data_IF_176557230296
#
_entry.id   IF_176557230296
#
_cell.length_a   1.000
_cell.length_b   1.000
_cell.length_c   1.000
_cell.angle_alpha   90.00
_cell.angle_beta   90.00
_cell.angle_gamma   90.00
#
_symmetry.space_group_name_H-M   'P 1'
#
loop_
_entity.id
_entity.type
_entity.pdbx_description
1 polymer ?
#
# COMPACT_ATOMS: atom_id res chain seq x y z
N UNK A 1 11.73 7.66 7.82
CA UNK A 1 12.40 7.23 6.53
C UNK A 1 13.35 6.38 6.38
N UNK A 2 13.73 5.23 6.27
CA UNK A 2 14.94 4.41 6.75
C UNK A 2 14.71 3.85 7.87
N UNK A 3 15.09 2.68 8.39
CA UNK A 3 15.58 1.56 7.72
C UNK A 3 14.96 0.07 7.89
N UNK A 4 15.18 -0.89 7.22
CA UNK A 4 14.52 -2.07 7.26
C UNK A 4 16.05 -3.18 6.48
N UNK A 5 16.51 -2.85 5.42
CA UNK A 5 18.08 -3.73 5.11
C UNK A 5 18.67 -2.37 4.36
N UNK A 6 19.15 -1.88 5.46
CA UNK A 6 20.31 -0.15 5.10
C UNK A 6 20.44 0.45 5.96
N UNK A 7 21.86 0.68 6.02
CA UNK A 7 22.48 1.31 7.76
C UNK A 7 21.68 2.78 8.16
N UNK A 8 22.13 3.89 7.60
CA UNK A 8 21.94 5.32 8.22
C UNK A 8 20.34 5.32 8.47
N UNK A 9 20.19 6.96 8.54
CA UNK A 9 19.33 6.73 9.77
C UNK A 9 18.53 8.11 9.97
N UNK A 10 17.61 8.25 8.74
CA UNK A 10 16.24 9.68 8.10
C UNK A 10 15.10 9.03 9.11
N UNK A 11 15.15 10.27 9.37
CA UNK A 11 13.97 10.62 10.35
C UNK A 11 12.62 11.81 9.63
N UNK A 12 12.13 10.90 8.77
CA UNK A 12 10.99 11.62 7.85
C UNK A 12 9.62 10.99 8.08
N UNK A 13 8.76 11.30 8.54
CA UNK A 13 7.30 11.06 8.27
C UNK A 13 6.46 11.87 8.74
N UNK A 14 5.03 11.76 8.32
CA UNK A 14 3.87 12.94 8.41
C UNK A 14 3.68 13.01 10.48
N UNK A 15 3.17 14.52 10.20
CA UNK A 15 2.97 14.64 11.95
C UNK A 15 1.50 14.92 11.85
N UNK A 16 0.68 14.35 12.47
CA UNK A 16 -0.55 14.36 12.52
C UNK A 16 -1.66 15.48 13.91
N UNK A 17 -1.75 16.35 13.34
CA UNK A 17 -2.27 16.97 14.39
C UNK A 17 -3.03 16.38 15.49
N UNK A 18 -2.72 17.18 16.71
CA UNK A 18 -3.34 16.73 17.74
C UNK A 18 -4.93 16.09 17.49
N UNK A 19 -5.17 17.73 17.76
CA UNK A 19 -7.24 17.61 17.33
C UNK A 19 -7.47 16.45 16.42
N UNK A 20 -8.88 15.98 16.36
CA UNK A 20 -8.54 14.65 15.97
C UNK A 20 -10.48 14.79 15.79
N UNK A 21 -11.18 16.53 15.73
CA UNK A 21 -12.29 16.25 15.30
C UNK A 21 -11.85 17.14 13.98
N UNK A 22 -13.00 16.90 12.46
CA UNK A 22 -12.93 17.85 11.93
C UNK A 22 -12.42 19.20 11.91
N UNK A 23 -12.35 19.71 10.72
CA UNK A 23 -11.85 21.20 10.99
C UNK A 23 -13.39 21.69 10.63
N UNK A 24 -13.57 23.04 11.19
CA UNK A 24 -14.83 24.10 10.82
C UNK A 24 -14.82 23.79 9.41
N UNK A 25 -14.14 24.28 8.78
CA UNK A 25 -14.00 24.23 7.17
C UNK A 25 -14.01 23.12 6.40
N UNK A 26 -13.92 22.04 6.82
CA UNK A 26 -14.42 21.09 6.02
C UNK A 26 -15.91 20.49 6.17
N UNK A 27 -16.70 20.99 5.38
CA UNK A 27 -17.97 20.69 5.13
C UNK A 27 -18.34 19.64 4.53
N UNK A 28 -17.81 18.54 4.15
CA UNK A 28 -17.76 17.41 3.58
C UNK A 28 -18.37 16.82 4.19
N UNK A 29 -19.57 15.49 3.93
CA UNK A 29 -20.11 14.59 5.06
C UNK A 29 -19.54 13.57 4.94
N UNK A 30 -19.90 12.89 6.24
CA UNK A 30 -19.03 11.44 6.06
C UNK A 30 -19.52 10.09 5.13
N UNK A 31 -21.44 10.70 4.55
CA UNK A 31 -21.44 9.92 3.57
C UNK A 31 -20.99 10.38 1.79
N UNK A 32 -20.76 11.73 1.63
CA UNK A 32 -19.50 11.94 0.53
C UNK A 32 -18.36 11.26 0.44
N UNK A 33 -17.53 11.66 1.64
CA UNK A 33 -16.52 10.81 1.57
C UNK A 33 -16.56 9.49 1.27
N UNK A 34 -17.67 8.78 1.58
CA UNK A 34 -17.30 6.99 1.58
C UNK A 34 -17.59 7.33 -0.05
N UNK A 35 -18.66 7.73 -0.40
CA UNK A 35 -18.93 8.02 -1.96
C UNK A 35 -17.43 8.37 -2.83
N UNK A 36 -16.74 9.18 -2.77
CA UNK A 36 -15.74 9.77 -3.10
C UNK A 36 -14.62 8.53 -3.18
N UNK A 37 -14.35 7.83 -1.99
CA UNK A 37 -13.68 6.90 -1.70
C UNK A 37 -14.01 5.39 -2.72
N UNK A 38 -15.06 5.28 -2.96
CA UNK A 38 -16.08 4.26 -3.57
C UNK A 38 -15.89 4.74 -4.85
N UNK A 39 -16.02 5.05 -5.75
CA UNK A 39 -15.93 5.85 -6.85
C UNK A 39 -14.28 5.79 -7.47
N UNK A 40 -13.59 6.70 -6.52
CA UNK A 40 -12.05 6.23 -7.13
C UNK A 40 -11.15 4.88 -6.71
N UNK A 41 -11.95 4.01 -5.74
CA UNK A 41 -11.59 2.70 -5.88
C UNK A 41 -12.32 2.09 -6.95
N UNK A 42 -13.29 2.62 -7.41
CA UNK A 42 -13.90 1.79 -8.55
C UNK A 42 -12.92 2.18 -9.82
N UNK A 43 -11.83 3.32 -9.98
CA UNK A 43 -11.13 3.65 -10.71
C UNK A 43 -9.80 3.10 -11.21
N UNK A 44 -9.68 2.13 -10.65
CA UNK A 44 -8.50 1.35 -9.84
C UNK A 44 -7.24 2.03 -8.89
N UNK A 45 -8.12 3.00 -8.22
CA UNK A 45 -6.95 3.72 -7.48
C UNK A 45 -6.73 3.18 -5.97
N UNK A 46 -5.29 3.03 -5.72
CA UNK A 46 -4.91 2.32 -4.52
C UNK A 46 -5.12 3.47 -3.01
N UNK A 47 -5.86 2.23 -1.90
CA UNK A 47 -6.02 3.01 -0.79
C UNK A 47 -4.90 4.59 -0.64
N UNK A 48 -3.64 4.13 -0.85
CA UNK A 48 -2.72 5.11 -0.39
C UNK A 48 -3.14 6.48 -1.30
N UNK A 49 -3.18 6.16 -2.97
CA UNK A 49 -3.96 7.19 -3.34
C UNK A 49 -4.79 8.21 -3.44
N UNK A 50 -5.68 7.31 -2.74
CA UNK A 50 -7.59 7.75 -2.79
C UNK A 50 -6.70 8.74 -1.34
N UNK A 51 -6.22 8.62 -0.51
CA UNK A 51 -6.15 9.48 0.72
C UNK A 51 -5.25 10.51 0.12
N UNK A 52 -4.18 10.69 -0.44
CA UNK A 52 -3.75 11.41 -0.78
C UNK A 52 -4.82 12.74 -2.18
N UNK A 53 -5.53 12.04 -2.79
CA UNK A 53 -6.67 12.92 -3.81
C UNK A 53 -7.21 13.56 -2.88
N UNK A 54 -7.94 12.66 -1.86
CA UNK A 54 -8.64 13.91 -1.03
C UNK A 54 -8.27 14.82 -0.46
N UNK A 55 -7.17 14.82 0.32
CA UNK A 55 -6.29 15.77 0.61
C UNK A 55 -6.00 16.75 0.30
N UNK A 56 -5.21 16.35 -1.25
CA UNK A 56 -5.05 17.42 -1.79
C UNK A 56 -5.92 18.58 -2.74
N UNK A 57 -6.97 17.46 -3.52
CA UNK A 57 -7.80 17.89 -4.26
C UNK A 57 -9.38 18.73 -3.74
N UNK A 58 -9.57 17.59 -2.67
CA UNK A 58 -11.09 17.67 -2.04
C UNK A 58 -10.76 18.62 -0.62
N UNK A 59 -9.58 18.56 -0.30
CA UNK A 59 -9.62 19.15 1.07
C UNK A 59 -10.06 18.79 2.33
N UNK A 60 -10.09 17.33 2.40
CA UNK A 60 -10.21 16.56 3.53
C UNK A 60 -9.17 15.90 4.11
N UNK A 61 -8.53 16.61 5.37
CA UNK A 61 -7.22 16.54 5.93
C UNK A 61 -6.92 15.08 6.15
N UNK A 62 -8.00 14.45 6.95
CA UNK A 62 -7.80 13.02 7.85
C UNK A 62 -9.23 12.25 7.09
N UNK A 63 -9.42 11.56 6.65
CA UNK A 63 -10.24 10.59 6.39
C UNK A 63 -11.10 10.12 7.81
N UNK A 64 -10.37 9.54 8.72
CA UNK A 64 -10.86 8.69 9.84
C UNK A 64 -11.30 10.40 10.78
N UNK A 65 -10.97 11.07 10.64
CA UNK A 65 -11.73 12.32 11.73
C UNK A 65 -12.51 12.47 11.24
N UNK A 66 -12.93 12.17 9.75
CA UNK A 66 -14.76 12.66 9.16
C UNK A 66 -15.36 11.23 9.06
N UNK A 67 -15.06 10.57 9.16
CA UNK A 67 -16.02 8.96 8.67
C UNK A 67 -15.60 8.05 9.49
N UNK A 68 -15.13 8.56 10.92
CA UNK A 68 -14.54 7.60 12.14
C UNK A 68 -14.04 5.95 11.22
N UNK A 69 -13.72 6.16 10.19
CA UNK A 69 -12.97 4.62 9.77
C UNK A 69 -11.97 5.00 9.17
N UNK A 70 -10.76 3.88 8.76
CA UNK A 70 -10.31 4.16 7.83
C UNK A 70 -10.60 4.01 6.56
N UNK A 71 -9.80 4.09 5.19
CA UNK A 71 -10.28 4.17 3.65
C UNK A 71 -10.51 2.79 3.63
N UNK A 72 -9.02 1.63 3.80
CA UNK A 72 -9.12 0.26 3.64
C UNK A 72 -10.46 -0.25 4.46
N UNK A 73 -11.12 -0.14 5.63
CA UNK A 73 -12.20 -0.34 5.93
C UNK A 73 -13.04 -0.23 5.30
N UNK A 74 -13.25 0.82 5.11
CA UNK A 74 -14.45 1.46 4.05
C UNK A 74 -14.44 0.91 2.82
N UNK A 75 -13.05 0.36 2.18
CA UNK A 75 -13.88 -0.15 0.82
C UNK A 75 -13.86 -1.92 1.05
N UNK A 76 -13.53 -2.39 2.37
CA UNK A 76 -14.03 -3.65 2.77
C UNK A 76 -15.50 -4.05 3.05
N UNK A 77 -16.17 -3.22 3.16
CA UNK A 77 -17.48 -2.60 4.19
C UNK A 77 -17.90 -3.10 2.43
N UNK A 78 -17.82 -2.25 1.80
CA UNK A 78 -18.19 -1.70 0.32
C UNK A 78 -18.00 -3.15 -0.51
N UNK A 79 -16.90 -4.34 -0.31
CA UNK A 79 -16.80 -5.30 -1.53
C UNK A 79 -15.63 -4.90 -1.76
N UNK A 80 -15.16 -3.24 -2.10
CA UNK A 80 -13.82 -3.00 -3.03
C UNK A 80 -12.75 -3.00 -2.57
N UNK A 81 -12.33 -3.62 -1.65
CA UNK A 81 -11.11 -4.09 -1.52
C UNK A 81 -10.33 -5.15 -2.09
N UNK A 82 -8.72 -4.56 -2.11
CA UNK A 82 -7.94 -5.44 -2.65
C UNK A 82 -7.57 -6.80 -2.56
N UNK A 83 -7.96 -7.96 -2.60
CA UNK A 83 -7.33 -8.88 -2.34
C UNK A 83 -5.54 -9.30 -1.95
N UNK A 84 -5.47 -8.91 -2.44
CA UNK A 84 -3.81 -8.19 -2.22
C UNK A 84 -3.27 -7.28 -1.09
N UNK A 85 -2.67 -7.09 -0.35
CA UNK A 85 -2.60 -6.41 0.27
C UNK A 85 -1.23 -5.13 -0.37
N UNK A 86 -1.66 -3.61 -0.14
CA UNK A 86 -1.09 -2.87 -1.20
C UNK A 86 0.40 -2.53 -1.32
N UNK A 87 0.90 -3.00 -0.05
CA UNK A 87 2.21 -2.74 0.51
C UNK A 87 3.05 -4.29 0.42
N UNK A 88 2.40 -5.32 -0.01
CA UNK A 88 2.74 -6.85 -0.36
C UNK A 88 2.84 -6.35 -2.11
N UNK A 89 1.89 -6.35 -2.65
CA UNK A 89 1.42 -5.73 -4.10
C UNK A 89 2.79 -5.27 -4.70
N UNK A 90 3.26 -3.96 -4.36
CA UNK A 90 4.22 -3.11 -4.49
C UNK A 90 5.70 -3.49 -4.03
N UNK A 91 6.20 -4.32 -3.28
CA UNK A 91 7.06 -5.05 -3.46
C UNK A 91 7.10 -6.36 -3.77
N UNK A 92 6.35 -6.77 -4.73
CA UNK A 92 6.25 -7.93 -5.77
C UNK A 92 6.16 -7.27 -6.88
N UNK A 93 5.48 -6.37 -7.45
CA UNK A 93 5.85 -5.78 -8.18
C UNK A 93 7.28 -4.51 -8.86
N UNK A 94 8.17 -4.73 -7.65
CA UNK A 94 9.26 -4.27 -7.76
C UNK A 94 10.05 -5.12 -7.97
N UNK A 95 10.22 -6.37 -7.26
CA UNK A 95 11.10 -8.02 -7.40
C UNK A 95 10.86 -8.22 -8.97
N UNK A 96 9.18 -8.38 -9.38
CA UNK A 96 9.45 -8.62 -10.84
C UNK A 96 10.19 -7.39 -11.82
N UNK A 97 9.91 -6.45 -11.74
CA UNK A 97 10.74 -5.22 -12.68
C UNK A 97 12.32 -5.40 -12.33
N UNK A 98 12.83 -5.90 -11.31
CA UNK A 98 14.45 -5.86 -11.02
C UNK A 98 14.68 -7.34 -11.86
N UNK A 99 13.55 -8.42 -11.70
CA UNK A 99 14.23 -10.05 -12.37
C UNK A 99 13.91 -9.35 -13.83
N UNK A 100 13.19 -8.89 -14.38
CA UNK A 100 13.07 -8.53 -15.79
C UNK A 100 14.29 -8.03 -16.14
N UNK A 101 15.13 -6.85 -15.45
CA UNK A 101 16.25 -6.40 -15.61
C UNK A 101 17.38 -7.06 -15.60
N UNK A 102 17.91 -7.96 -14.66
CA UNK A 102 18.69 -8.65 -14.44
C UNK A 102 18.44 -9.97 -15.36
N UNK A 103 18.05 -10.89 -16.13
CA UNK A 103 17.64 -11.49 -17.30
C UNK A 103 18.47 -10.78 -18.46
N UNK A 104 18.20 -9.32 -18.84
CA UNK A 104 18.97 -8.70 -19.46
C UNK A 104 20.30 -8.41 -19.01
N UNK A 105 20.57 -8.23 -17.94
CA UNK A 105 21.93 -7.68 -17.22
C UNK A 105 22.56 -8.40 -16.30
N UNK A 106 22.71 -10.04 -17.03
CA UNK A 106 23.20 -10.53 -15.80
C UNK A 106 24.54 -10.33 -15.20
N UNK A 107 25.32 -9.35 -15.41
CA UNK A 107 26.76 -9.32 -15.14
C UNK A 107 25.95 -8.35 -13.55
N UNK A 108 24.78 -7.53 -13.35
CA UNK A 108 24.58 -6.69 -12.49
C UNK A 108 24.24 -7.26 -11.05
N UNK A 109 25.66 -7.19 -9.76
CA UNK A 109 25.80 -7.76 -8.63
C UNK A 109 24.84 -6.44 -7.51
N UNK A 110 25.02 -5.99 -8.06
CA UNK A 110 23.74 -4.92 -7.04
C UNK A 110 22.39 -5.02 -7.40
N UNK A 111 21.98 -4.98 -8.79
CA UNK A 111 21.03 -5.21 -8.91
C UNK A 111 19.93 -6.84 -8.33
N UNK A 112 21.14 -7.89 -8.41
CA UNK A 112 20.85 -8.82 -7.57
C UNK A 112 20.80 -9.07 -6.20
N UNK A 113 21.87 -7.72 -5.11
CA UNK A 113 21.92 -8.11 -3.88
C UNK A 113 20.60 -7.34 -3.59
N UNK A 114 19.97 -6.43 -4.33
CA UNK A 114 18.86 -5.59 -4.20
C UNK A 114 17.18 -6.62 -3.96
N UNK A 115 17.99 -7.68 -5.18
CA UNK A 115 16.71 -8.46 -5.17
C UNK A 115 16.22 -9.25 -4.20
N UNK A 116 17.60 -9.87 -3.59
CA UNK A 116 17.47 -10.48 -2.46
C UNK A 116 16.75 -9.95 -1.15
N UNK A 117 16.90 -8.62 -1.39
CA UNK A 117 16.65 -7.66 0.01
C UNK A 117 14.89 -7.68 -0.30
N UNK A 118 14.33 -7.41 -1.43
CA UNK A 118 13.06 -7.06 -2.05
C UNK A 118 11.91 -8.52 -1.56
N UNK A 119 12.75 -9.70 -2.16
CA UNK A 119 12.27 -11.06 -2.16
C UNK A 119 11.98 -11.51 -0.65
N UNK A 120 13.24 -10.74 0.42
CA UNK A 120 13.36 -11.43 1.89
C UNK A 120 12.37 -10.47 2.87
N UNK A 121 12.15 -9.26 2.54
CA UNK A 121 10.65 -8.21 2.47
C UNK A 121 9.26 -8.91 2.38
N UNK A 122 9.60 -9.38 1.06
CA UNK A 122 8.25 -10.21 0.74
C UNK A 122 7.60 -11.42 1.41
N UNK A 123 8.63 -11.82 1.89
CA UNK A 123 8.88 -13.55 2.75
C UNK A 123 8.15 -12.99 4.25
N UNK A 124 8.45 -11.64 4.73
CA UNK A 124 8.58 -11.38 6.22
C UNK A 124 7.08 -10.73 5.90
N UNK A 125 6.44 -9.59 5.00
CA UNK A 125 5.36 -9.20 4.88
C UNK A 125 4.59 -10.32 4.50
N UNK A 126 4.46 -11.53 3.97
CA UNK A 126 3.67 -12.55 3.51
C UNK A 126 3.22 -13.71 5.08
N UNK A 127 4.50 -13.97 5.61
CA UNK A 127 4.58 -14.67 6.92
C UNK A 127 3.50 -13.62 7.94
N UNK A 128 3.77 -11.95 8.26
CA UNK A 128 2.75 -11.47 8.69
C UNK A 128 1.59 -11.66 8.49
N UNK A 129 1.18 -11.28 6.93
CA UNK A 129 -0.18 -11.65 6.84
C UNK A 129 -1.26 -12.79 6.16
N UNK A 130 0.00 -13.70 6.34
CA UNK A 130 -0.45 -15.60 6.92
C UNK A 130 -1.37 -15.47 8.22
N UNK A 131 -0.12 -14.82 9.25
CA UNK A 131 -0.41 -14.98 10.73
C UNK A 131 -1.73 -14.03 10.94
N UNK A 132 -2.23 -13.19 10.64
CA UNK A 132 -3.22 -12.10 10.71
C UNK A 132 -4.64 -12.20 9.44
N UNK A 133 -4.27 -13.84 9.52
CA UNK A 133 -5.55 -14.30 8.24
C UNK A 133 -6.08 -13.37 7.08
N UNK A 134 -4.92 -13.01 6.55
CA UNK A 134 -5.08 -11.72 5.28
C UNK A 134 -4.77 -12.32 4.17
N UNK A 135 -4.03 -13.45 4.31
CA UNK A 135 -3.80 -13.94 3.24
C UNK A 135 -3.99 -15.47 3.35
N UNK A 136 -4.50 -16.66 2.66
CA UNK A 136 -4.61 -17.64 2.53
C UNK A 136 -3.40 -18.51 3.31
N UNK A 137 -3.41 -19.46 4.35
CA UNK A 137 -1.93 -20.36 4.41
C UNK A 137 -1.68 -20.47 3.70
N UNK A 138 -1.83 -21.56 2.63
CA UNK A 138 -1.17 -21.85 1.51
C UNK A 138 -0.59 -21.03 0.55
N UNK A 139 -0.77 -19.54 0.80
CA UNK A 139 -0.02 -18.33 -0.04
C UNK A 139 1.46 -18.41 -0.29
N UNK A 140 1.83 -18.77 -1.17
CA UNK A 140 3.35 -18.38 -1.19
C UNK A 140 3.83 -17.68 -2.80
N UNK A 141 4.86 -16.86 -2.09
CA UNK A 141 5.70 -16.18 -3.19
C UNK A 141 6.47 -17.37 -4.07
N UNK A 142 6.16 -16.72 -5.59
CA UNK A 142 7.02 -17.78 -6.75
C UNK A 142 7.28 -16.85 -7.79
N UNK A 143 8.32 -16.60 -7.76
CA UNK A 143 8.62 -15.67 -9.04
C UNK A 143 8.88 -16.18 -10.53
N UNK A 144 7.85 -16.96 -10.45
CA UNK A 144 7.95 -17.51 -12.32
C UNK A 144 6.31 -16.73 -12.61
N UNK A 145 5.51 -17.10 -11.23
CA UNK A 145 3.74 -16.72 -11.17
C UNK A 145 4.09 -15.75 -10.75
N UNK A 146 4.61 -14.57 -10.13
CA UNK A 146 4.72 -12.99 -9.88
C UNK A 146 4.33 -12.01 -10.74
N UNK A 147 4.50 -12.23 -12.20
CA UNK A 147 4.23 -11.71 -12.96
C UNK A 147 2.52 -11.36 -13.23
N UNK A 148 1.75 -12.83 -13.30
CA UNK A 148 0.50 -12.54 -13.36
C UNK A 148 -0.52 -11.95 -11.93
N UNK A 149 0.46 -11.80 -11.11
CA UNK A 149 -0.52 -11.21 -9.46
C UNK A 149 -0.20 -9.42 -9.65
N UNK A 150 0.98 -8.99 -10.95
CA UNK A 150 0.92 -7.73 -10.95
C UNK A 150 1.10 -7.34 -12.08
N UNK A 151 -0.35 -7.23 -12.77
CA UNK A 151 -0.37 -6.21 -13.71
C UNK A 151 -0.54 -5.23 -13.67
#
# INVERSE_FOLDING_TARGET
MGRMHSSGKGKSSSAIPYKRTPPSWCKTTSAEVKDMICKFARKGMTPSQIGILLRDQHGVPLVSTVTSSKVLRILKVAGLAPEIPEDLYFMIKKAVSIRKHLERNRKDKDGKFRLILVESRIHRLARYYKRVRKLPPNWKYESSTASTLVS
#
